data_IF_958902780076
#
_entry.id   IF_958902780076
#
_cell.length_a   1.000
_cell.length_b   1.000
_cell.length_c   1.000
_cell.angle_alpha   90.00
_cell.angle_beta   90.00
_cell.angle_gamma   90.00
#
_symmetry.space_group_name_H-M   'P 1'
#
loop_
_entity.id
_entity.type
_entity.pdbx_description
1 polymer ?
#
# COMPACT_ATOMS: atom_id res chain seq x y z
N UNK A 1 -40.15 4.14 -0.76
CA UNK A 1 -38.83 3.94 -0.67
C UNK A 1 -37.87 5.19 -0.26
N UNK A 2 -37.30 5.19 0.84
CA UNK A 2 -36.37 6.49 0.83
C UNK A 2 -35.25 6.34 0.31
N UNK A 3 -34.31 7.58 -0.37
CA UNK A 3 -32.86 7.10 -1.40
C UNK A 3 -32.04 7.11 0.12
N UNK A 4 -31.12 5.81 -0.54
CA UNK A 4 -30.03 5.70 0.29
C UNK A 4 -29.00 6.56 -0.20
N UNK A 5 -28.35 7.68 1.08
CA UNK A 5 -27.71 8.43 1.40
C UNK A 5 -26.62 8.29 1.21
N UNK A 6 -25.55 8.85 -0.07
CA UNK A 6 -24.45 9.04 -0.25
C UNK A 6 -23.48 9.50 0.83
N UNK A 7 -22.41 8.39 1.20
CA UNK A 7 -22.24 9.06 2.50
C UNK A 7 -20.78 10.40 1.99
N UNK A 8 -21.13 11.26 2.87
CA UNK A 8 -19.81 12.23 2.53
C UNK A 8 -18.65 11.73 3.43
N UNK A 9 -17.38 12.40 2.43
CA UNK A 9 -16.10 11.95 3.22
C UNK A 9 -15.75 12.75 4.39
N UNK A 10 -15.45 12.67 5.18
CA UNK A 10 -14.49 13.41 6.05
C UNK A 10 -13.78 13.75 6.41
N UNK A 11 -13.12 15.17 6.13
CA UNK A 11 -12.08 15.60 5.95
C UNK A 11 -10.74 15.34 6.61
N UNK A 12 -11.00 14.06 7.81
CA UNK A 12 -9.98 13.56 8.68
C UNK A 12 -9.35 12.06 8.36
N UNK A 13 -9.00 12.10 7.17
CA UNK A 13 -7.84 10.82 6.87
C UNK A 13 -6.77 10.69 8.07
N UNK A 14 -7.44 10.29 9.27
CA UNK A 14 -6.23 9.29 9.95
C UNK A 14 -5.14 8.41 9.20
N UNK A 15 -3.99 8.65 9.30
CA UNK A 15 -2.85 7.88 8.51
C UNK A 15 -3.48 6.48 9.39
N UNK A 16 -2.60 5.33 8.84
CA UNK A 16 -2.90 3.87 9.03
C UNK A 16 -1.41 3.90 10.05
N UNK A 17 -1.58 3.65 11.53
CA UNK A 17 -0.74 3.03 12.24
C UNK A 17 -0.64 1.48 12.82
N UNK A 18 0.43 1.10 12.12
CA UNK A 18 0.33 -0.70 12.98
C UNK A 18 0.95 -0.99 14.25
N UNK A 19 0.64 -1.41 14.93
CA UNK A 19 1.41 -1.95 16.14
C UNK A 19 1.55 -3.34 16.14
N UNK A 20 2.95 -3.60 16.94
CA UNK A 20 3.37 -4.86 17.53
C UNK A 20 3.21 -5.21 18.61
N UNK A 21 2.25 -6.51 18.70
CA UNK A 21 2.31 -6.90 20.12
C UNK A 21 3.43 -8.02 20.29
N UNK A 22 4.12 -8.35 21.31
CA UNK A 22 4.88 -9.30 21.68
C UNK A 22 4.44 -9.80 23.15
N UNK A 23 3.90 -11.32 22.84
CA UNK A 23 3.76 -11.73 24.36
C UNK A 23 4.92 -12.50 25.27
N UNK A 24 4.48 -12.09 26.91
CA UNK A 24 5.07 -12.65 28.20
C UNK A 24 6.60 -12.54 28.27
N UNK A 25 6.57 -11.19 29.33
CA UNK A 25 7.58 -11.43 30.09
C UNK A 25 8.10 -9.94 30.45
N UNK A 26 7.64 -9.18 31.22
CA UNK A 26 8.03 -7.82 31.69
C UNK A 26 7.48 -7.04 30.68
N UNK A 27 6.54 -6.30 31.12
CA UNK A 27 6.52 -4.56 30.38
C UNK A 27 7.14 -3.94 29.12
N UNK A 28 6.77 -4.60 27.82
CA UNK A 28 6.90 -3.78 26.26
C UNK A 28 5.77 -3.24 26.07
N UNK A 29 5.81 -2.00 26.10
CA UNK A 29 4.28 -1.21 26.01
C UNK A 29 4.89 -1.63 24.58
N UNK A 30 2.96 -1.05 24.22
CA UNK A 30 2.69 -1.35 22.36
C UNK A 30 3.20 -0.56 21.76
N UNK A 31 4.29 -0.97 20.91
CA UNK A 31 5.42 -0.48 20.29
C UNK A 31 4.51 0.00 18.64
N UNK A 32 5.23 1.15 18.63
CA UNK A 32 4.45 1.92 17.08
C UNK A 32 5.25 1.13 15.80
N UNK A 33 4.81 -0.07 15.29
CA UNK A 33 5.55 -0.40 13.98
C UNK A 33 5.79 0.29 12.83
N UNK A 34 4.94 0.68 12.39
CA UNK A 34 4.94 1.67 11.55
C UNK A 34 3.60 2.74 10.94
N UNK A 35 3.98 3.58 10.60
CA UNK A 35 2.98 4.96 9.88
C UNK A 35 3.10 5.13 8.90
N UNK A 36 1.95 5.12 8.04
CA UNK A 36 2.24 4.67 6.76
C UNK A 36 0.50 4.96 5.74
N UNK A 37 0.67 5.22 4.66
CA UNK A 37 -0.63 5.58 3.95
C UNK A 37 -0.05 5.46 2.46
N UNK A 38 -1.33 5.09 1.92
CA UNK A 38 -1.28 5.33 0.07
C UNK A 38 -2.26 5.85 -0.22
N UNK A 39 -2.20 7.13 -0.62
CA UNK A 39 -3.19 7.60 -1.09
C UNK A 39 -3.21 7.38 -2.96
N UNK A 40 -5.02 7.42 -3.11
CA UNK A 40 -5.77 7.30 -4.35
C UNK A 40 -7.08 6.75 -4.74
N UNK A 41 -8.06 7.27 -4.11
CA UNK A 41 -9.22 6.74 -3.73
C UNK A 41 -9.53 5.37 -3.39
N UNK A 42 -10.05 4.54 -4.27
CA UNK A 42 -10.42 2.78 -3.99
C UNK A 42 -9.16 2.23 -4.15
N UNK A 43 -8.05 2.88 -4.47
CA UNK A 43 -6.43 2.26 -4.22
C UNK A 43 -6.11 2.65 -2.70
N UNK A 44 -6.52 3.21 -2.38
CA UNK A 44 -6.11 3.38 -0.78
C UNK A 44 -6.17 1.94 0.17
N UNK A 45 -7.38 1.11 0.20
CA UNK A 45 -7.11 0.20 0.88
C UNK A 45 -6.68 -1.02 0.26
N UNK A 46 -6.12 -1.07 -1.06
CA UNK A 46 -5.37 -2.11 -1.95
C UNK A 46 -4.07 -1.71 -1.73
N UNK A 47 -4.15 -0.47 -1.59
CA UNK A 47 -2.28 -0.26 -1.68
C UNK A 47 -1.94 -0.45 -0.65
N UNK A 48 -2.90 0.38 0.75
CA UNK A 48 -2.70 -0.18 2.29
C UNK A 48 -2.34 -1.75 2.57
N UNK A 49 -2.82 -2.91 1.97
CA UNK A 49 -2.71 -4.25 2.25
C UNK A 49 -1.39 -4.49 1.37
N UNK A 50 -0.98 -3.93 0.23
CA UNK A 50 0.22 -4.32 -0.29
C UNK A 50 0.97 -3.86 0.48
N UNK A 51 1.34 -2.32 0.60
CA UNK A 51 2.69 -1.89 1.42
C UNK A 51 2.47 -2.53 3.05
N UNK A 52 1.67 -2.83 3.38
CA UNK A 52 1.38 -3.35 5.27
C UNK A 52 2.09 -5.28 4.77
N UNK A 53 2.11 -5.52 3.75
CA UNK A 53 2.26 -7.08 3.72
C UNK A 53 3.63 -6.75 3.11
N UNK A 54 3.97 -6.19 2.70
CA UNK A 54 5.55 -6.24 1.96
C UNK A 54 6.11 -5.78 3.20
N UNK A 55 6.09 -5.28 4.09
CA UNK A 55 6.68 -4.08 5.57
C UNK A 55 6.81 -5.88 6.46
N UNK A 56 5.44 -5.96 6.30
CA UNK A 56 5.52 -7.07 7.89
C UNK A 56 5.37 -8.92 7.37
N UNK A 57 4.89 -8.71 6.22
CA UNK A 57 5.00 -10.73 5.62
C UNK A 57 6.25 -10.82 4.93
N UNK A 58 6.56 -9.80 4.20
CA UNK A 58 7.77 -9.93 3.08
C UNK A 58 9.05 -9.14 4.05
N UNK A 59 9.51 -8.61 5.50
CA UNK A 59 10.40 -7.86 6.19
C UNK A 59 11.09 -6.95 5.14
N UNK A 60 10.77 -5.90 4.54
CA UNK A 60 11.28 -5.07 3.56
C UNK A 60 11.16 -4.10 4.43
N UNK A 61 12.32 -3.20 3.89
CA UNK A 61 12.37 -1.78 5.00
C UNK A 61 11.25 -0.57 4.02
N UNK A 62 11.08 0.46 4.54
CA UNK A 62 10.16 1.61 3.82
C UNK A 62 10.36 2.08 2.82
N UNK A 63 11.13 1.96 2.08
CA UNK A 63 11.41 2.59 0.87
C UNK A 63 11.16 1.28 -0.10
N UNK A 64 11.76 -0.05 0.16
CA UNK A 64 11.49 -1.15 -0.96
C UNK A 64 10.43 -1.71 -1.05
N UNK A 65 9.22 -1.29 0.09
CA UNK A 65 7.95 -1.40 0.46
C UNK A 65 7.16 -1.06 -0.62
N UNK A 66 7.49 0.60 -0.83
CA UNK A 66 6.99 1.59 -1.60
C UNK A 66 7.51 0.95 -2.97
N UNK A 67 8.78 0.48 -3.57
CA UNK A 67 9.24 0.54 -4.45
C UNK A 67 8.53 -0.67 -5.49
N UNK A 68 7.99 -1.60 -4.62
CA UNK A 68 7.53 -2.69 -5.19
C UNK A 68 6.26 -2.41 -6.36
N UNK A 69 5.82 -3.49 -7.12
CA UNK A 69 5.11 -2.96 -8.38
C UNK A 69 3.88 -3.26 -7.56
N UNK A 70 2.79 -2.53 -8.18
CA UNK A 70 1.23 -2.78 -7.34
C UNK A 70 0.33 -3.22 -8.54
N UNK A 71 -0.64 -3.63 -7.85
CA UNK A 71 -1.81 -3.87 -8.47
C UNK A 71 -3.06 -3.37 -8.32
N UNK A 72 -3.90 -3.01 -9.53
CA UNK A 72 -5.07 -2.25 -8.85
C UNK A 72 -6.35 -2.62 -9.40
N UNK A 73 -7.55 -3.34 -8.62
CA UNK A 73 -8.38 -3.80 -9.11
C UNK A 73 -9.54 -2.61 -9.41
N UNK A 74 -10.39 -2.88 -10.74
CA UNK A 74 -11.32 -1.80 -10.43
C UNK A 74 -12.45 -2.15 -9.42
N UNK A 75 -13.00 -1.40 -9.14
CA UNK A 75 -13.73 -1.35 -7.87
C UNK A 75 -15.24 -1.15 -8.12
N UNK A 76 -15.33 -0.95 -9.67
CA UNK A 76 -16.84 -0.28 -9.75
C UNK A 76 -17.65 -1.78 -10.18
N UNK A 77 -16.80 -3.05 -10.76
CA UNK A 77 -17.13 -4.13 -11.55
C UNK A 77 -16.81 -5.33 -11.10
N UNK A 78 -17.41 -6.38 -10.68
CA UNK A 78 -17.21 -7.74 -10.12
C UNK A 78 -16.59 -8.71 -11.59
N UNK A 79 -15.63 -8.80 -11.53
CA UNK A 79 -14.48 -9.28 -12.66
C UNK A 79 -14.28 -8.47 -12.92
N UNK A 80 -14.06 -7.30 -12.94
CA UNK A 80 -13.37 -5.87 -13.81
C UNK A 80 -12.13 -6.21 -13.98
N UNK A 81 -11.21 -5.32 -14.64
CA UNK A 81 -9.94 -5.32 -15.09
C UNK A 81 -9.00 -5.38 -13.85
N UNK A 82 -7.70 -6.23 -14.14
CA UNK A 82 -6.67 -5.49 -12.88
C UNK A 82 -5.61 -5.08 -13.66
N UNK A 83 -5.42 -3.91 -13.14
CA UNK A 83 -4.35 -2.95 -13.78
C UNK A 83 -3.27 -3.46 -12.93
N UNK A 84 -2.12 -3.89 -13.99
CA UNK A 84 -0.89 -4.21 -13.33
C UNK A 84 0.15 -3.23 -13.73
N UNK A 85 1.47 -2.94 -12.96
CA UNK A 85 2.47 -1.99 -12.76
C UNK A 85 3.27 -2.30 -13.50
N UNK A 86 4.07 -1.65 -14.59
CA UNK A 86 5.07 -1.72 -15.03
C UNK A 86 5.93 -2.90 -14.18
N UNK A 87 7.23 -3.54 -14.50
CA UNK A 87 8.24 -3.74 -13.03
C UNK A 87 7.88 -5.05 -12.70
N UNK A 88 6.41 -5.36 -12.51
CA UNK A 88 5.58 -6.90 -12.14
C UNK A 88 6.03 -7.88 -12.91
N UNK A 89 7.03 -9.03 -12.45
CA UNK A 89 7.65 -10.41 -12.85
C UNK A 89 6.87 -10.92 -13.93
N UNK A 90 7.35 -11.20 -15.06
CA UNK A 90 6.85 -11.41 -16.25
C UNK A 90 5.79 -12.82 -15.98
N UNK A 91 6.13 -13.86 -14.99
CA UNK A 91 5.60 -14.80 -14.85
C UNK A 91 4.49 -14.93 -14.01
N UNK A 92 4.66 -14.01 -13.06
CA UNK A 92 3.61 -13.35 -12.22
C UNK A 92 2.15 -12.62 -12.94
N UNK A 93 2.66 -12.58 -14.29
CA UNK A 93 1.53 -11.80 -15.11
C UNK A 93 0.86 -12.89 -16.01
N UNK A 94 1.95 -13.92 -16.49
CA UNK A 94 1.29 -14.56 -17.49
C UNK A 94 0.82 -15.93 -16.56
N UNK A 95 1.06 -16.16 -15.34
CA UNK A 95 -0.11 -16.91 -14.20
C UNK A 95 -1.21 -16.23 -14.49
N UNK A 96 -1.07 -14.82 -13.55
CA UNK A 96 -2.41 -14.67 -13.79
C UNK A 96 -3.20 -14.74 -15.17
N UNK A 97 -2.64 -14.29 -16.08
CA UNK A 97 -3.29 -14.53 -17.26
C UNK A 97 -4.13 -15.84 -17.61
N UNK A 98 -3.51 -16.93 -17.22
CA UNK A 98 -3.80 -18.28 -17.70
C UNK A 98 -4.60 -18.90 -16.60
N UNK A 99 -4.75 -18.20 -14.78
CA UNK A 99 -6.12 -18.12 -14.00
C UNK A 99 -7.08 -17.55 -14.58
N UNK A 100 -7.07 -16.79 -15.45
CA UNK A 100 -8.72 -15.93 -16.34
C UNK A 100 -8.22 -14.65 -15.97
N UNK A 101 -7.30 -13.98 -15.56
CA UNK A 101 -7.59 -12.38 -14.78
C UNK A 101 -7.54 -11.80 -15.98
N UNK A 102 -8.61 -10.78 -16.19
CA UNK A 102 -8.59 -9.88 -17.14
C UNK A 102 -7.48 -8.57 -17.27
N UNK A 103 -6.21 -8.79 -17.01
CA UNK A 103 -5.28 -8.12 -17.03
C UNK A 103 -5.07 -6.88 -18.08
N UNK A 104 -4.87 -5.48 -17.41
CA UNK A 104 -4.39 -4.34 -18.38
C UNK A 104 -2.72 -4.04 -17.11
N UNK A 105 -2.17 -4.15 -18.94
CA UNK A 105 -0.60 -3.72 -17.89
C UNK A 105 -0.83 -2.12 -18.18
N UNK A 106 0.01 -1.38 -16.99
CA UNK A 106 -0.01 0.24 -16.63
C UNK A 106 1.39 0.75 -16.80
N UNK A 107 1.96 1.24 -17.54
CA UNK A 107 3.34 1.99 -17.64
C UNK A 107 3.58 3.25 -17.90
N UNK A 108 4.67 4.06 -17.27
CA UNK A 108 4.83 5.38 -17.12
C UNK A 108 3.81 6.58 -16.63
N UNK A 109 3.63 7.70 -17.04
CA UNK A 109 2.68 8.39 -16.48
C UNK A 109 1.43 7.73 -15.95
N UNK A 110 1.06 6.75 -16.46
CA UNK A 110 -0.59 6.13 -16.00
C UNK A 110 -0.27 5.40 -14.70
N UNK A 111 0.94 5.20 -14.13
CA UNK A 111 1.24 5.00 -12.93
C UNK A 111 0.68 5.51 -11.99
N UNK A 112 0.06 6.83 -11.84
CA UNK A 112 -1.02 7.37 -11.52
C UNK A 112 -1.94 6.49 -10.48
N UNK A 113 -2.58 5.79 -11.21
CA UNK A 113 -3.85 4.85 -10.62
C UNK A 113 -3.33 3.80 -9.66
N UNK A 114 -2.02 3.35 -9.43
CA UNK A 114 -1.65 2.78 -8.06
C UNK A 114 -1.19 3.76 -7.03
N UNK A 115 -1.35 4.97 -7.07
CA UNK A 115 -1.58 6.01 -5.94
C UNK A 115 -0.08 6.18 -4.98
N UNK A 116 0.34 6.99 -4.39
CA UNK A 116 1.58 7.32 -3.65
C UNK A 116 1.63 7.49 -2.83
N UNK A 117 2.79 6.49 -1.57
CA UNK A 117 2.81 6.10 -0.42
C UNK A 117 3.97 6.51 0.33
N UNK A 118 3.68 6.83 1.72
CA UNK A 118 4.78 6.99 2.23
C UNK A 118 4.90 6.57 3.54
N UNK A 119 5.45 5.86 4.10
CA UNK A 119 6.04 5.04 5.26
C UNK A 119 7.35 5.86 6.40
N UNK A 120 7.10 5.24 7.33
CA UNK A 120 7.92 5.58 8.38
C UNK A 120 7.82 4.31 9.62
N UNK A 121 8.78 3.81 9.21
CA UNK A 121 8.82 1.82 9.84
C UNK A 121 9.53 2.14 11.18
N UNK A 122 9.33 1.65 11.90
CA UNK A 122 9.91 1.31 13.43
C UNK A 122 11.10 -0.01 13.32
N UNK A 123 12.70 0.26 13.17
CA UNK A 123 13.25 -1.30 13.09
C UNK A 123 12.77 -1.65 14.51
N UNK A 124 13.62 -3.17 14.19
CA UNK A 124 14.07 -3.77 15.52
C UNK A 124 14.85 -2.84 17.14
N UNK A 125 15.52 -1.97 16.21
CA UNK A 125 17.13 -1.16 17.33
C UNK A 125 16.06 0.03 17.67
N UNK A 126 14.53 0.20 17.15
CA UNK A 126 13.96 1.06 17.78
C UNK A 126 14.36 2.61 16.63
N UNK A 127 15.47 2.40 15.74
CA UNK A 127 15.69 4.03 14.57
C UNK A 127 14.33 3.73 13.37
N UNK A 128 13.93 5.45 13.05
CA UNK A 128 12.96 5.31 12.42
C UNK A 128 13.56 5.46 11.10
N UNK A 129 12.89 5.00 9.99
CA UNK A 129 13.45 4.89 8.44
C UNK A 129 11.67 4.98 7.50
N UNK A 130 12.72 6.24 7.04
CA UNK A 130 11.54 6.65 5.80
C UNK A 130 11.62 6.24 4.63
N UNK A 131 10.31 6.44 4.03
CA UNK A 131 10.52 5.89 2.63
C UNK A 131 9.43 6.91 1.80
N UNK A 132 9.35 7.26 0.75
CA UNK A 132 8.68 8.16 -0.14
C UNK A 132 8.81 7.21 -1.75
N UNK A 133 7.27 7.47 -1.77
CA UNK A 133 7.24 6.42 -3.36
C UNK A 133 7.65 7.23 -4.50
N UNK A 134 7.74 6.40 -5.44
CA UNK A 134 8.90 6.90 -6.49
C UNK A 134 8.10 7.32 -7.38
N UNK A 135 6.77 7.35 -7.72
CA UNK A 135 5.65 7.59 -8.55
C UNK A 135 5.14 9.17 -8.64
N UNK A 136 5.74 10.18 -7.26
CA UNK A 136 5.17 11.22 -7.44
C UNK A 136 6.90 11.92 -6.83
N UNK A 137 6.91 13.76 -6.81
CA UNK A 137 7.65 14.37 -6.23
C UNK A 137 7.46 14.06 -5.33
N UNK A 138 8.14 14.35 -4.27
CA UNK A 138 7.87 13.83 -2.76
C UNK A 138 9.37 13.12 -2.05
N UNK A 139 9.78 13.49 -1.00
CA UNK A 139 10.65 13.11 0.36
C UNK A 139 10.67 12.26 1.36
N UNK A 140 11.62 11.64 1.67
CA UNK A 140 11.96 11.60 3.21
C UNK A 140 13.31 12.10 3.33
N UNK A 141 13.44 12.87 4.87
CA UNK A 141 14.27 13.17 5.39
C UNK A 141 14.46 13.45 6.91
N UNK A 142 15.36 13.20 7.05
CA UNK A 142 15.68 13.43 8.71
C UNK A 142 16.73 14.73 8.83
N UNK A 143 16.94 15.36 10.38
CA UNK A 143 17.57 15.99 10.86
C UNK A 143 18.60 15.31 11.23
#
# INVERSE_FOLDING_TARGET
LPPKGKGVPSPHGRGMSASSQKGEGQGEGESLYASYGVMGGFMQPQGHVQVLSALKDGGLDSQSALDLPRFCLDADSAGGKVDIEEGMPIETVNTLREMGHPLNEVSGYERAVFGRGQVILRDESGVLCGGSDPRADGYAGSL
#
